data_IF_066038698003
#
_entry.id   IF_066038698003
#
_cell.length_a   1.000
_cell.length_b   1.000
_cell.length_c   1.000
_cell.angle_alpha   90.00
_cell.angle_beta   90.00
_cell.angle_gamma   90.00
#
_symmetry.space_group_name_H-M   'P 1'
#
loop_
_entity.id
_entity.type
_entity.pdbx_description
1 polymer ?
#
# COMPACT_ATOMS: atom_id res chain seq x y z
N UNK A 1 37.66 -2.26 -60.10
CA UNK A 1 37.56 -3.25 -58.56
C UNK A 1 37.65 -2.29 -57.43
N UNK A 2 36.42 -2.11 -56.96
CA UNK A 2 36.23 -1.60 -55.46
C UNK A 2 36.12 -2.59 -54.66
N UNK A 3 36.95 -2.13 -53.14
CA UNK A 3 36.65 -3.13 -51.96
C UNK A 3 35.42 -3.23 -51.37
N UNK A 4 34.86 -4.05 -51.27
CA UNK A 4 33.01 -3.84 -50.17
C UNK A 4 33.75 -3.96 -48.50
N UNK A 5 33.36 -2.98 -47.78
CA UNK A 5 33.84 -2.93 -46.38
C UNK A 5 32.72 -3.27 -46.13
N UNK A 6 33.29 -4.34 -45.34
CA UNK A 6 31.91 -5.43 -44.35
C UNK A 6 31.76 -4.29 -42.71
N UNK A 7 30.74 -3.68 -42.69
CA UNK A 7 30.42 -3.20 -41.72
C UNK A 7 29.63 -3.74 -40.76
N UNK A 8 30.66 -4.67 -39.56
CA UNK A 8 30.35 -5.29 -38.45
C UNK A 8 29.61 -4.66 -37.49
N UNK A 9 28.19 -4.26 -37.51
CA UNK A 9 27.21 -3.74 -36.82
C UNK A 9 27.36 -4.90 -35.29
N UNK A 10 28.48 -4.39 -34.32
CA UNK A 10 28.74 -4.96 -33.10
C UNK A 10 26.83 -4.93 -31.97
N UNK A 11 26.33 -5.25 -32.38
CA UNK A 11 24.80 -5.17 -31.23
C UNK A 11 24.74 -5.17 -30.21
N UNK A 12 25.74 -4.73 -29.06
CA UNK A 12 25.68 -4.50 -27.87
C UNK A 12 24.24 -4.16 -27.43
N UNK A 13 24.12 -5.15 -26.78
CA UNK A 13 23.04 -5.93 -26.12
C UNK A 13 22.58 -4.66 -24.70
N UNK A 14 22.33 -3.74 -25.09
CA UNK A 14 21.58 -2.50 -24.13
C UNK A 14 20.20 -3.07 -23.58
N UNK A 15 20.65 -3.35 -22.37
CA UNK A 15 19.94 -4.04 -20.88
C UNK A 15 18.99 -2.83 -20.77
N UNK A 16 17.41 -2.92 -21.05
CA UNK A 16 17.11 -1.88 -21.25
C UNK A 16 17.10 -0.92 -19.69
N UNK A 17 17.17 0.13 -19.88
CA UNK A 17 17.29 0.61 -18.41
C UNK A 17 15.59 1.02 -17.61
N UNK A 18 15.35 -0.07 -16.81
CA UNK A 18 14.15 0.26 -16.51
C UNK A 18 14.32 1.37 -15.54
N UNK A 19 13.06 2.45 -16.29
CA UNK A 19 12.84 3.82 -15.56
C UNK A 19 12.64 3.84 -14.29
N UNK A 20 12.76 4.38 -13.17
CA UNK A 20 12.12 4.28 -11.91
C UNK A 20 11.12 4.22 -11.58
N UNK A 21 10.26 3.86 -10.95
CA UNK A 21 8.70 3.27 -11.33
C UNK A 21 8.54 4.72 -10.61
N UNK A 22 7.22 6.10 -11.00
CA UNK A 22 7.01 6.89 -10.36
C UNK A 22 6.66 6.65 -8.33
N UNK A 23 5.95 5.53 -8.25
CA UNK A 23 5.44 5.63 -6.78
C UNK A 23 6.91 4.83 -5.99
N UNK A 24 7.90 4.19 -6.37
CA UNK A 24 8.97 3.98 -5.43
C UNK A 24 9.78 5.02 -5.52
N UNK A 25 9.71 6.16 -6.02
CA UNK A 25 10.63 7.51 -5.98
C UNK A 25 9.83 8.20 -4.35
N UNK A 26 8.86 8.15 -4.20
CA UNK A 26 8.02 8.79 -3.22
C UNK A 26 8.74 8.86 -1.67
N UNK A 27 9.16 9.65 -1.28
CA UNK A 27 9.48 10.00 -0.38
C UNK A 27 8.54 10.10 0.80
N UNK A 28 8.60 9.36 1.57
CA UNK A 28 7.82 9.03 2.80
C UNK A 28 8.86 9.04 4.50
N UNK A 29 8.28 9.33 5.52
CA UNK A 29 8.95 9.26 6.42
C UNK A 29 8.76 8.39 7.29
N UNK A 30 9.30 7.39 8.52
CA UNK A 30 9.05 6.90 9.28
C UNK A 30 8.60 7.74 10.55
N UNK A 31 8.00 6.61 11.93
CA UNK A 31 7.33 7.61 12.61
C UNK A 31 8.38 8.52 13.77
N UNK A 32 9.52 7.81 13.37
CA UNK A 32 11.07 8.78 14.47
C UNK A 32 11.50 9.96 13.13
N UNK A 33 10.81 10.29 12.14
CA UNK A 33 11.04 10.98 11.19
C UNK A 33 11.95 10.93 9.99
N UNK A 34 12.56 9.68 10.08
CA UNK A 34 13.10 9.19 9.05
C UNK A 34 12.84 9.33 7.51
N UNK A 35 13.54 9.72 7.06
CA UNK A 35 13.25 9.54 5.05
C UNK A 35 13.16 8.06 4.43
N UNK A 36 12.16 7.73 3.72
CA UNK A 36 12.22 6.62 3.27
C UNK A 36 11.25 6.41 2.01
N UNK A 37 11.86 5.80 1.01
CA UNK A 37 11.33 5.61 -0.47
C UNK A 37 10.60 4.29 -0.36
N UNK A 38 9.33 4.37 -0.86
CA UNK A 38 8.01 3.72 -1.21
C UNK A 38 8.79 2.23 -1.80
N UNK A 39 10.27 2.28 -2.33
CA UNK A 39 10.64 1.13 -3.55
C UNK A 39 11.49 0.72 -2.60
N UNK A 40 11.91 1.11 -1.09
CA UNK A 40 12.95 0.67 -0.46
C UNK A 40 11.85 -0.77 0.25
N UNK A 41 11.03 -1.10 0.16
CA UNK A 41 10.20 -2.02 0.60
C UNK A 41 9.95 -3.31 -0.54
N UNK A 42 11.33 -4.41 -1.07
CA UNK A 42 11.60 -5.18 -1.67
C UNK A 42 10.48 -6.38 -1.32
N UNK A 43 9.23 -6.25 -1.91
CA UNK A 43 8.57 -7.71 -2.20
C UNK A 43 7.77 -8.20 -3.36
N UNK A 44 7.34 -9.47 -3.89
CA UNK A 44 6.63 -9.15 -4.63
C UNK A 44 5.20 -8.68 -4.94
N UNK A 45 4.27 -8.24 -3.50
CA UNK A 45 3.62 -7.67 -3.40
C UNK A 45 4.15 -6.36 -2.36
N UNK A 46 3.32 -5.36 -2.21
CA UNK A 46 2.99 -3.92 -1.02
C UNK A 46 1.70 -4.11 -0.95
N UNK A 47 1.06 -4.01 0.41
CA UNK A 47 -0.05 -3.72 0.88
C UNK A 47 0.19 -2.44 1.05
N UNK A 48 -0.51 -1.14 0.94
CA UNK A 48 -0.77 -0.37 1.72
C UNK A 48 -1.92 0.24 2.02
N UNK A 49 -1.69 0.37 3.43
CA UNK A 49 -3.30 0.78 3.65
C UNK A 49 -3.37 2.05 4.65
N UNK A 50 -3.76 3.47 4.26
CA UNK A 50 -4.45 4.70 5.13
C UNK A 50 -5.38 4.42 6.00
N UNK A 51 -4.49 4.80 7.37
CA UNK A 51 -5.41 4.60 8.48
C UNK A 51 -5.63 5.58 9.21
N UNK A 52 -5.81 6.32 10.70
CA UNK A 52 -5.84 7.08 11.38
C UNK A 52 -6.10 6.45 12.43
N UNK A 53 -4.90 7.06 13.69
CA UNK A 53 -4.96 6.71 15.06
C UNK A 53 -6.22 6.68 16.12
N UNK A 54 -7.19 7.33 15.30
CA UNK A 54 -8.62 7.90 15.97
C UNK A 54 -9.52 6.99 15.66
N UNK A 55 -9.29 6.83 14.46
CA UNK A 55 -10.56 5.87 14.16
C UNK A 55 -10.92 4.46 14.57
N UNK A 56 -12.10 4.56 14.92
CA UNK A 56 -12.17 2.92 15.43
C UNK A 56 -11.97 1.67 14.88
N UNK A 57 -12.54 2.08 13.21
CA UNK A 57 -12.45 1.01 12.31
C UNK A 57 -10.90 0.81 12.19
N UNK A 58 -9.98 1.70 11.87
CA UNK A 58 -8.43 1.57 11.94
C UNK A 58 -8.17 0.75 12.51
N UNK A 59 -8.56 0.96 13.85
CA UNK A 59 -8.31 0.58 15.26
C UNK A 59 -8.04 -1.22 15.24
N UNK A 60 -9.42 -1.38 14.71
CA UNK A 60 -10.25 -2.91 14.80
C UNK A 60 -9.38 -3.67 13.40
N UNK A 61 -9.14 -3.20 12.35
CA UNK A 61 -8.62 -3.56 10.96
C UNK A 61 -6.80 -3.74 11.84
N UNK A 62 -5.93 -3.35 12.86
CA UNK A 62 -5.15 -2.85 13.03
C UNK A 62 -4.21 -4.74 12.85
N UNK A 63 -5.50 -5.67 13.79
CA UNK A 63 -5.00 -6.83 14.21
C UNK A 63 -4.90 -7.48 13.26
N UNK A 64 -5.42 -7.61 11.97
CA UNK A 64 -6.01 -8.33 11.00
C UNK A 64 -4.70 -8.16 9.93
N UNK A 65 -4.53 -6.60 10.19
CA UNK A 65 -2.91 -6.20 8.95
C UNK A 65 -1.74 -6.63 9.65
N UNK A 66 -1.86 -6.45 11.20
CA UNK A 66 -0.62 -7.38 11.70
C UNK A 66 -0.46 -8.85 11.45
N UNK A 67 -1.61 -9.90 11.63
CA UNK A 67 -1.60 -11.25 10.89
C UNK A 67 -1.36 -11.32 9.27
N UNK A 68 -1.80 -10.42 8.58
CA UNK A 68 -1.50 -10.28 7.07
C UNK A 68 -0.08 -9.86 6.95
N UNK A 69 0.67 -9.11 7.85
CA UNK A 69 2.33 -9.07 7.98
C UNK A 69 3.11 -10.35 8.17
N UNK A 70 2.49 -11.29 8.63
CA UNK A 70 3.49 -12.30 9.16
C UNK A 70 3.80 -13.22 7.64
N UNK A 71 3.21 -12.83 6.22
CA UNK A 71 3.28 -13.08 4.87
C UNK A 71 4.76 -12.65 4.70
N UNK A 72 5.76 -13.75 4.27
CA UNK A 72 7.62 -13.27 3.73
C UNK A 72 7.54 -12.69 2.94
N UNK A 73 6.57 -13.13 1.61
CA UNK A 73 6.16 -12.69 0.74
C UNK A 73 5.68 -11.21 0.33
N UNK A 74 5.30 -10.26 1.33
CA UNK A 74 4.03 -9.25 1.29
C UNK A 74 4.89 -8.23 2.13
N UNK A 75 4.96 -7.44 1.62
CA UNK A 75 5.37 -5.86 2.45
C UNK A 75 3.98 -5.33 2.97
N UNK A 76 3.75 -5.47 4.15
CA UNK A 76 2.46 -4.46 4.98
C UNK A 76 2.94 -2.91 5.55
N UNK A 77 2.26 -2.14 5.09
CA UNK A 77 2.63 -0.47 5.42
C UNK A 77 1.67 -0.25 6.04
N UNK A 78 1.61 0.42 6.95
CA UNK A 78 0.20 1.80 7.23
C UNK A 78 0.58 2.68 6.84
N UNK A 79 0.06 3.70 6.32
CA UNK A 79 0.64 5.22 6.04
C UNK A 79 -0.35 6.08 7.08
N UNK A 80 -0.22 6.79 7.67
CA UNK A 80 -1.03 8.31 8.21
C UNK A 80 -0.78 9.12 7.17
N UNK A 81 -2.13 9.81 6.79
CA UNK A 81 -2.01 11.02 5.96
C UNK A 81 -2.27 12.34 6.95
N UNK A 82 -1.55 12.98 5.68
CA UNK A 82 -1.61 14.49 6.70
C UNK A 82 -0.87 14.70 7.95
N UNK A 83 -1.07 15.54 8.88
CA UNK A 83 -0.51 16.24 9.87
C UNK A 83 -1.03 16.55 11.09
N UNK A 84 -2.74 16.19 11.58
CA UNK A 84 -3.09 15.98 12.70
C UNK A 84 -2.97 15.42 13.56
N UNK A 85 -2.26 14.04 13.36
CA UNK A 85 -1.45 13.55 14.25
C UNK A 85 -0.26 14.02 14.59
N UNK A 86 0.43 13.77 15.96
CA UNK A 86 1.59 13.70 16.37
C UNK A 86 2.77 11.91 16.54
N UNK A 87 3.80 12.12 16.87
CA UNK A 87 4.63 11.27 16.84
C UNK A 87 4.03 10.36 18.35
N UNK A 88 3.78 11.10 19.17
CA UNK A 88 3.16 10.19 20.73
C UNK A 88 1.80 9.68 19.99
N UNK A 89 0.98 10.19 19.43
CA UNK A 89 -0.47 9.56 18.43
C UNK A 89 -0.27 7.96 17.55
N UNK A 90 0.75 8.37 16.80
CA UNK A 90 0.96 7.14 15.89
C UNK A 90 1.71 6.01 17.02
N UNK A 91 2.79 6.46 18.20
CA UNK A 91 3.67 5.35 18.71
C UNK A 91 2.60 4.90 19.51
N UNK A 92 1.52 4.92 20.37
CA UNK A 92 0.44 4.90 21.29
C UNK A 92 -0.35 3.92 20.45
N UNK A 93 -1.26 4.13 18.91
CA UNK A 93 -1.51 3.66 18.47
C UNK A 93 -0.85 1.95 17.96
N UNK A 94 0.14 2.02 17.34
CA UNK A 94 1.23 1.05 17.47
C UNK A 94 1.55 0.12 18.41
N UNK A 95 1.67 0.52 19.61
CA UNK A 95 1.99 -0.13 21.10
C UNK A 95 -0.06 -0.84 21.39
N UNK A 96 -0.59 0.34 21.34
CA UNK A 96 -1.88 -0.11 21.94
C UNK A 96 -2.55 -1.62 20.90
N UNK A 97 -2.58 -1.24 19.98
CA UNK A 97 -2.67 -2.30 19.03
C UNK A 97 -1.71 -3.32 18.25
N UNK A 98 -1.06 -3.18 19.20
CA UNK A 98 0.74 -4.33 19.18
C UNK A 98 0.71 -4.40 17.45
N UNK A 99 0.93 -3.31 17.11
CA UNK A 99 1.31 -3.28 15.23
C UNK A 99 2.97 -3.17 15.21
N UNK A 100 3.22 -4.49 14.55
CA UNK A 100 4.48 -5.42 13.94
C UNK A 100 5.01 -4.67 12.48
N UNK A 101 4.28 -4.40 12.05
CA UNK A 101 4.23 -3.67 10.63
C UNK A 101 4.51 -2.57 10.10
N UNK A 102 5.11 -1.93 9.26
CA UNK A 102 5.60 -0.85 9.14
C UNK A 102 4.58 0.54 8.85
N UNK A 103 4.93 1.10 9.83
CA UNK A 103 4.21 2.42 9.68
C UNK A 103 4.74 3.69 9.36
N UNK A 104 4.41 4.67 8.46
CA UNK A 104 4.37 5.66 7.84
C UNK A 104 3.81 6.96 7.94
N UNK A 105 4.34 7.86 7.89
CA UNK A 105 3.91 9.36 7.67
C UNK A 105 3.63 9.80 6.12
N UNK A 106 2.35 9.95 5.80
CA UNK A 106 2.43 11.08 4.44
C UNK A 106 2.07 12.75 5.08
N UNK A 107 2.74 13.40 5.31
CA UNK A 107 2.67 14.51 5.42
C UNK A 107 2.19 15.42 4.68
N UNK A 108 2.57 15.73 3.57
CA UNK A 108 2.23 16.15 2.49
C UNK A 108 1.03 15.76 1.48
N UNK A 109 0.67 14.62 1.54
CA UNK A 109 -0.62 14.04 0.95
C UNK A 109 0.25 13.35 -0.17
N UNK A 110 1.74 13.50 -0.47
CA UNK A 110 1.84 12.88 -1.68
C UNK A 110 1.97 10.95 -1.78
N UNK A 111 1.42 10.78 -1.08
CA UNK A 111 1.08 9.09 -1.37
C UNK A 111 -0.09 8.94 -1.72
N UNK A 112 -1.32 9.87 -0.94
CA UNK A 112 -3.07 9.87 -1.17
C UNK A 112 -2.87 10.41 -2.23
N UNK A 113 -2.53 11.47 -2.90
CA UNK A 113 -2.74 12.05 -4.82
C UNK A 113 -2.41 10.94 -5.46
N UNK A 114 -0.87 9.74 -5.05
CA UNK A 114 -0.56 9.27 -6.44
C UNK A 114 -1.48 8.07 -6.31
N UNK A 115 -1.86 7.71 -5.56
CA UNK A 115 -2.78 6.59 -5.41
C UNK A 115 -4.31 6.90 -5.21
N UNK A 116 -4.80 8.01 -5.22
CA UNK A 116 -6.44 8.68 -5.37
C UNK A 116 -6.41 8.11 -3.86
N UNK A 117 -6.31 8.16 -3.04
CA UNK A 117 -6.85 7.62 -1.87
C UNK A 117 -8.10 8.44 -1.08
N UNK A 118 -8.82 8.06 -0.43
CA UNK A 118 -10.41 9.17 -0.47
C UNK A 118 -10.67 8.87 1.48
N UNK A 119 -10.46 7.57 1.81
CA UNK A 119 -10.84 6.96 2.99
C UNK A 119 -9.89 6.28 4.21
N UNK A 120 -10.65 6.27 5.16
CA UNK A 120 -9.37 5.92 6.03
C UNK A 120 -10.63 4.93 7.00
N UNK A 121 -10.55 3.58 6.76
CA UNK A 121 -9.09 2.69 6.29
C UNK A 121 -9.48 2.11 4.53
N UNK A 122 -8.30 2.71 4.06
CA UNK A 122 -8.56 2.27 2.71
C UNK A 122 -7.10 1.62 2.01
N UNK A 123 -7.43 0.40 1.75
CA UNK A 123 -6.34 -0.59 1.37
C UNK A 123 -6.04 -0.76 -0.33
N UNK A 124 -4.62 -0.63 -0.66
CA UNK A 124 -4.02 -1.01 -1.90
C UNK A 124 -3.19 -1.99 -1.78
N UNK A 125 -3.57 -2.89 -2.75
CA UNK A 125 -2.22 -3.87 -3.61
C UNK A 125 -1.42 -3.64 -4.54
N UNK A 126 -0.36 -3.51 -4.29
CA UNK A 126 0.77 -3.14 -5.39
C UNK A 126 2.05 -4.07 -5.81
N UNK A 127 1.78 -4.30 -7.18
CA UNK A 127 2.90 -5.31 -7.32
C UNK A 127 4.35 -4.99 -7.49
N UNK A 128 5.07 -5.57 -7.65
CA UNK A 128 6.56 -5.69 -7.66
C UNK A 128 6.78 -4.78 -9.01
N UNK A 129 6.09 -4.26 -10.00
CA UNK A 129 6.22 -3.47 -10.83
C UNK A 129 5.38 -2.17 -10.77
N UNK A 130 4.88 -1.84 -9.10
CA UNK A 130 4.22 -0.37 -8.63
C UNK A 130 2.86 -0.35 -8.96
N UNK A 131 2.45 -1.51 -10.10
CA UNK A 131 0.47 -1.14 -10.71
C UNK A 131 -0.37 -1.54 -9.19
N UNK A 132 -1.14 -0.71 -9.54
CA UNK A 132 -2.40 -0.77 -8.19
C UNK A 132 -3.10 -2.28 -9.47
N UNK A 133 -3.09 -3.40 -8.32
CA UNK A 133 -3.62 -4.71 -8.93
C UNK A 133 -5.50 -4.40 -7.81
N UNK A 134 -5.23 -3.66 -6.67
CA UNK A 134 -6.47 -3.76 -6.02
C UNK A 134 -6.75 -2.32 -5.18
N UNK A 135 -7.96 -1.92 -5.00
CA UNK A 135 -8.02 -0.86 -4.33
C UNK A 135 -9.37 -0.90 -3.46
N UNK A 136 -9.17 -0.55 -2.11
CA UNK A 136 -10.94 -0.78 -1.66
C UNK A 136 -11.15 -0.53 0.24
N UNK A 137 -11.91 -1.18 -0.32
CA UNK A 137 -12.40 -1.83 1.59
C UNK A 137 -11.45 -2.88 2.06
N UNK A 138 -10.71 -3.25 3.45
CA UNK A 138 -10.22 -4.59 3.80
C UNK A 138 -11.14 -6.07 3.45
N UNK A 139 -12.40 -5.52 3.82
CA UNK A 139 -13.75 -6.60 3.86
C UNK A 139 -14.64 -6.24 3.85
N UNK A 140 -16.19 -6.86 3.98
CA UNK A 140 -17.00 -6.27 4.58
C UNK A 140 -18.03 -6.01 5.95
N UNK A 141 -16.87 -6.08 6.96
CA UNK A 141 -17.34 -6.00 8.23
C UNK A 141 -18.20 -4.95 8.68
N UNK A 142 -17.60 -3.62 8.07
CA UNK A 142 -18.19 -2.82 7.84
C UNK A 142 -19.51 -2.57 7.15
N UNK A 143 -20.40 -2.13 7.08
CA UNK A 143 -21.69 -1.96 6.23
C UNK A 143 -22.34 -0.70 5.77
N UNK A 144 -22.03 0.33 6.75
CA UNK A 144 -21.93 1.34 6.98
C UNK A 144 -21.78 2.21 8.14
N UNK A 145 -21.04 3.40 7.77
CA UNK A 145 -20.34 4.46 9.29
C UNK A 145 -21.68 4.04 10.46
N UNK A 146 -20.87 3.11 11.70
CA UNK A 146 -21.48 2.84 12.99
C UNK A 146 -22.38 1.31 12.42
N UNK A 147 -22.17 1.05 11.73
CA UNK A 147 -23.27 -0.55 11.62
C UNK A 147 -22.23 -1.58 11.02
N UNK A 148 -22.17 -2.76 11.84
CA UNK A 148 -20.71 -3.46 11.50
C UNK A 148 -22.01 -5.04 11.41
N UNK A 149 -21.23 -6.01 10.93
CA UNK A 149 -21.65 -7.32 11.09
C UNK A 149 -20.59 -8.45 12.18
N UNK A 150 -21.45 -9.44 12.56
CA UNK A 150 -20.52 -10.02 13.59
C UNK A 150 -18.92 -10.51 13.47
N UNK A 151 -19.18 -10.75 11.55
CA UNK A 151 -18.19 -11.18 11.55
C UNK A 151 -17.96 -10.97 9.58
N UNK A 152 -17.23 -10.59 8.79
CA UNK A 152 -17.19 -10.52 7.30
C UNK A 152 -17.48 -11.59 6.74
N UNK A 153 -17.93 -11.83 5.21
CA UNK A 153 -18.24 -12.47 4.73
C UNK A 153 -17.38 -12.57 3.51
N UNK A 154 -16.48 -11.29 3.25
CA UNK A 154 -16.28 -11.20 1.61
C UNK A 154 -15.10 -10.45 2.07
N UNK A 155 -13.25 -11.49 2.33
CA UNK A 155 -12.02 -10.66 2.68
C UNK A 155 -11.38 -9.97 1.26
N UNK A 156 -12.10 -8.99 0.84
CA UNK A 156 -11.90 -8.64 -0.59
C UNK A 156 -9.64 -8.40 -0.85
N UNK A 157 -9.65 -7.26 0.43
CA UNK A 157 -7.71 -7.64 0.22
C UNK A 157 -7.18 -8.42 0.42
N UNK A 158 -7.57 -9.94 1.31
CA UNK A 158 -7.07 -11.01 1.14
C UNK A 158 -7.32 -11.57 0.01
N UNK A 159 -8.86 -11.78 -0.31
CA UNK A 159 -8.94 -12.50 -1.77
C UNK A 159 -7.60 -11.78 -3.13
N UNK A 160 -7.62 -10.40 -2.97
CA UNK A 160 -7.18 -9.77 -3.64
C UNK A 160 -5.47 -10.37 -4.03
N UNK A 161 -4.95 -10.72 -2.74
CA UNK A 161 -3.58 -11.19 -2.48
C UNK A 161 -3.52 -12.61 -2.56
N UNK A 162 -4.15 -13.20 -2.72
CA UNK A 162 -4.30 -14.80 -2.71
C UNK A 162 -3.87 -14.97 -4.78
N UNK A 163 -5.36 -13.99 -5.08
CA UNK A 163 -5.14 -14.59 -6.25
C UNK A 163 -4.15 -13.68 -7.38
N UNK A 164 -3.49 -12.97 -6.87
CA UNK A 164 -1.84 -12.32 -7.21
C UNK A 164 -1.09 -13.56 -7.10
N UNK A 165 -0.66 -13.79 -5.77
CA UNK A 165 0.13 -15.38 -5.55
C UNK A 165 0.04 -16.75 -6.33
N UNK A 166 -1.48 -16.56 -6.58
CA UNK A 166 -2.17 -17.84 -7.69
C UNK A 166 -1.77 -17.78 -8.69
N UNK A 167 -1.75 -16.60 -9.25
CA UNK A 167 -1.65 -16.20 -10.85
C UNK A 167 -2.69 -16.26 -11.16
N UNK A 168 -4.11 -15.55 -10.60
CA UNK A 168 -5.43 -15.54 -11.07
C UNK A 168 -5.52 -14.07 -10.84
N UNK A 169 -6.94 -13.82 -12.35
CA UNK A 169 -7.79 -12.16 -11.84
C UNK A 169 -8.24 -11.83 -10.73
N UNK A 170 -7.88 -11.00 -10.01
CA UNK A 170 -8.42 -10.04 -9.15
C UNK A 170 -9.70 -9.36 -9.70
N UNK A 171 -10.87 -10.11 -8.64
CA UNK A 171 -11.72 -9.88 -9.03
C UNK A 171 -12.89 -9.57 -7.48
N UNK A 172 -13.49 -8.58 -6.90
CA UNK A 172 -13.31 -6.97 -8.15
C UNK A 172 -11.90 -6.35 -7.58
N UNK A 173 -11.23 -5.56 -8.85
CA UNK A 173 -10.12 -4.62 -8.60
C UNK A 173 -10.62 -3.73 -7.41
N UNK A 174 -11.75 -3.35 -7.54
CA UNK A 174 -12.08 -1.97 -6.48
C UNK A 174 -13.22 -2.07 -5.80
N UNK A 175 -13.51 -1.65 -4.37
CA UNK A 175 -14.36 -1.85 -3.94
C UNK A 175 -14.63 -0.34 -3.36
N UNK A 176 -15.65 -0.08 -2.62
CA UNK A 176 -16.24 1.40 -1.86
C UNK A 176 -15.13 1.31 -0.47
N UNK A 177 -14.76 1.96 0.00
CA UNK A 177 -14.53 1.83 1.43
C UNK A 177 -15.66 2.25 2.27
N UNK A 178 -15.66 2.05 3.50
CA UNK A 178 -16.34 2.74 4.91
C UNK A 178 -15.66 3.63 5.39
N UNK A 179 -15.69 4.95 5.79
CA UNK A 179 -14.93 4.91 6.41
C UNK A 179 -14.93 6.95 6.45
N UNK A 180 -14.08 7.72 7.48
CA UNK A 180 -14.03 9.18 7.18
C UNK A 180 -12.97 9.36 5.61
N UNK A 181 -13.61 10.52 5.36
CA UNK A 181 -12.73 11.05 4.22
C UNK A 181 -11.46 11.59 4.81
N UNK A 182 -10.30 11.31 4.19
CA UNK A 182 -9.22 12.32 3.80
C UNK A 182 -9.16 13.82 3.14
N UNK A 183 -10.02 14.46 4.19
CA UNK A 183 -9.90 15.49 4.07
C UNK A 183 -9.49 16.78 5.13
N UNK A 184 -9.53 16.30 6.11
CA UNK A 184 -8.97 17.43 7.65
C UNK A 184 -7.75 16.63 8.34
N UNK A 185 -7.69 15.25 7.95
CA UNK A 185 -6.34 14.86 8.92
C UNK A 185 -4.99 15.45 8.06
#
# INVERSE_FOLDING_TARGET
MPAAILFFFLLLGLKPVQQPRPLDQLVLRTLTGEPTRLGDFHSPARVIVFLSPECPLCQQYSRKLTQLAQRKDLSVIGVFPGRAYDRADYEQFKRKYSIDFTLLTDANRSLVRALGATTTPEAFLIDGQGQVLYRGAIDDWVTALGKTRPQARHHYLASAIDAFFAHQPILPVQVSPIGCLINDL
#
